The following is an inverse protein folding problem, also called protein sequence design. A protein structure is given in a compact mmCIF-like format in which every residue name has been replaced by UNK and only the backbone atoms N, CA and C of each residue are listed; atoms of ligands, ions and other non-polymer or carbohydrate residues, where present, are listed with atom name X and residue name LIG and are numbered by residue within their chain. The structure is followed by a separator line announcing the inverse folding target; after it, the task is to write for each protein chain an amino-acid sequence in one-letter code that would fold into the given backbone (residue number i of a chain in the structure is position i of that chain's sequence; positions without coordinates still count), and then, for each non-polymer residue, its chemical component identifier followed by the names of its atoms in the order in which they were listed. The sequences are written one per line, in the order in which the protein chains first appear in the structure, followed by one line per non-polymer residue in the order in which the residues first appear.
data_IF_624129715863
#
_entry.id   IF_624129715863
#
_cell.length_a   1.000
_cell.length_b   1.000
_cell.length_c   1.000
_cell.angle_alpha   90.00
_cell.angle_beta   90.00
_cell.angle_gamma   90.00
#
_symmetry.space_group_name_H-M   'P 1'
#
loop_
_entity.id
_entity.type
_entity.pdbx_description
1 polymer ?
#
# COMPACT_ATOMS: atom_id res chain seq x y z
N UNK A 1 11.74 3.02 -2.75
CA UNK A 1 12.09 2.08 -3.70
C UNK A 1 10.46 2.83 -4.60
N UNK A 2 10.83 4.18 -5.33
CA UNK A 2 9.82 4.86 -5.79
C UNK A 2 9.02 4.35 -6.70
N UNK A 3 9.58 2.91 -7.72
CA UNK A 3 8.99 2.28 -9.07
C UNK A 3 7.99 1.82 -7.96
N UNK A 4 7.86 0.64 -6.82
CA UNK A 4 7.04 0.07 -6.38
C UNK A 4 5.66 0.65 -6.36
N UNK A 5 5.75 2.12 -5.94
CA UNK A 5 4.90 3.24 -5.75
C UNK A 5 4.27 3.51 -6.90
N UNK A 6 4.63 4.12 -7.27
CA UNK A 6 4.52 4.55 -8.83
C UNK A 6 3.33 3.02 -9.87
N UNK A 7 3.72 1.76 -9.86
CA UNK A 7 3.07 0.94 -10.35
C UNK A 7 1.96 0.68 -9.58
N UNK A 8 1.96 0.79 -8.31
CA UNK A 8 1.01 0.55 -7.03
C UNK A 8 -0.19 1.86 -7.28
N UNK A 9 -0.25 3.13 -7.72
CA UNK A 9 -0.56 4.12 -8.25
C UNK A 9 -1.37 4.22 -9.29
N UNK A 10 -1.21 2.70 -10.10
CA UNK A 10 -1.89 2.72 -11.23
C UNK A 10 -3.14 1.66 -11.64
N UNK A 11 -2.89 0.88 -10.52
CA UNK A 11 -3.60 -0.24 -10.15
C UNK A 11 -4.98 0.23 -9.26
N UNK A 12 -6.00 -0.66 -9.61
CA UNK A 12 -7.70 -0.06 -9.14
C UNK A 12 -7.34 -0.91 -7.68
N UNK A 13 -8.09 0.00 -7.04
CA UNK A 13 -8.31 -0.56 -5.41
C UNK A 13 -8.66 -1.80 -5.12
N UNK A 14 -8.32 -2.48 -4.40
CA UNK A 14 -8.75 -3.77 -4.11
C UNK A 14 -7.90 -4.97 -4.43
N UNK A 15 -7.00 -4.53 -5.81
CA UNK A 15 -6.09 -5.68 -6.28
C UNK A 15 -5.13 -6.05 -5.62
N UNK A 16 -4.86 -7.38 -5.71
CA UNK A 16 -3.37 -7.74 -5.33
C UNK A 16 -2.19 -7.84 -5.93
N UNK A 17 -1.44 -7.33 -4.96
CA UNK A 17 0.16 -6.92 -5.43
C UNK A 17 0.88 -8.28 -5.65
N UNK A 18 1.73 -8.20 -6.35
CA UNK A 18 2.63 -9.51 -6.22
C UNK A 18 3.30 -9.91 -5.28
N UNK A 19 3.79 -11.11 -4.99
CA UNK A 19 4.43 -11.38 -3.74
C UNK A 19 5.70 -10.87 -3.35
N UNK A 20 6.06 -10.84 -2.41
CA UNK A 20 7.03 -10.43 -1.79
C UNK A 20 8.44 -11.04 -2.93
N UNK A 21 8.94 -12.11 -3.02
CA UNK A 21 9.47 -12.83 -3.85
C UNK A 21 9.27 -12.90 -5.08
N UNK A 22 7.95 -12.48 -6.33
CA UNK A 22 8.01 -11.76 -6.82
C UNK A 22 8.57 -10.32 -7.33
N UNK A 23 8.38 -9.59 -6.68
CA UNK A 23 9.00 -8.39 -6.36
C UNK A 23 10.40 -8.53 -6.62
N UNK A 24 10.94 -8.88 -5.48
CA UNK A 24 12.46 -9.58 -5.26
C UNK A 24 12.88 -9.52 -7.04
N UNK A 25 12.49 -10.71 -7.97
CA UNK A 25 12.51 -11.14 -8.82
C UNK A 25 12.64 -9.94 -10.26
N UNK A 26 11.26 -9.14 -9.54
CA UNK A 26 11.00 -8.52 -10.92
C UNK A 26 11.80 -6.96 -10.72
N UNK A 27 12.23 -6.71 -9.35
CA UNK A 27 12.99 -5.16 -9.61
C UNK A 27 14.69 -5.67 -9.03
N UNK A 28 15.03 -6.79 -9.36
CA UNK A 28 16.29 -7.71 -8.69
C UNK A 28 16.77 -6.68 -7.29
N UNK A 29 15.87 -6.70 -6.60
CA UNK A 29 16.11 -6.76 -5.37
C UNK A 29 16.48 -7.44 -3.97
N UNK A 30 16.89 -7.22 -2.96
CA UNK A 30 16.68 -7.99 -2.06
C UNK A 30 15.05 -7.51 -1.39
N UNK A 31 15.15 -9.30 -0.83
CA UNK A 31 13.47 -9.75 0.07
C UNK A 31 13.34 -8.76 0.80
N UNK A 32 14.35 -8.29 1.57
CA UNK A 32 14.29 -7.67 2.51
C UNK A 32 13.96 -5.77 2.69
N UNK A 33 14.39 -5.56 0.96
CA UNK A 33 14.13 -4.03 0.39
C UNK A 33 12.74 -3.95 0.08
N UNK A 34 12.20 -5.03 -0.61
CA UNK A 34 10.92 -5.33 -1.16
C UNK A 34 9.99 -5.61 -0.05
N UNK A 35 10.20 -5.94 0.94
CA UNK A 35 9.52 -5.95 2.64
C UNK A 35 8.95 -5.03 3.21
N UNK A 36 10.53 -4.02 3.28
CA UNK A 36 10.50 -2.65 3.83
C UNK A 36 9.81 -1.89 2.85
N UNK A 37 9.64 -1.88 1.64
CA UNK A 37 9.10 -0.62 0.69
C UNK A 37 7.83 -1.54 1.06
N UNK A 38 7.00 -1.95 1.25
CA UNK A 38 5.85 -3.29 1.07
C UNK A 38 4.93 -2.56 2.44
N UNK A 39 5.98 -2.19 3.79
CA UNK A 39 5.83 -1.97 5.10
C UNK A 39 5.26 -0.47 4.56
N UNK A 40 6.40 -0.01 4.88
CA UNK A 40 6.30 2.07 4.20
C UNK A 40 4.92 1.79 3.69
N UNK A 41 4.52 1.46 2.23
CA UNK A 41 3.27 1.67 2.21
C UNK A 41 1.85 1.20 2.56
N UNK A 42 2.19 0.06 3.49
CA UNK A 42 1.09 0.06 4.34
C UNK A 42 0.93 0.87 5.64
N UNK A 43 1.69 1.22 6.01
CA UNK A 43 2.02 2.48 6.84
C UNK A 43 1.38 3.71 6.65
N UNK A 44 1.75 4.05 5.27
CA UNK A 44 1.49 5.36 4.33
C UNK A 44 -0.12 4.97 4.26
N UNK A 45 -1.45 3.70 4.31
CA UNK A 45 -2.52 3.47 4.29
C UNK A 45 -2.46 3.40 2.39
N UNK A 46 -1.35 3.34 1.51
CA UNK A 46 -1.42 2.89 -0.08
C UNK A 46 -1.69 1.33 -0.92
N UNK A 47 -1.27 0.71 0.75
CA UNK A 47 -1.83 -0.73 0.53
C UNK A 47 -2.34 -1.55 2.16
N UNK A 48 -2.61 -2.41 2.01
CA UNK A 48 -3.50 -2.95 2.94
C UNK A 48 -3.13 -4.51 3.41
N UNK A 49 -2.96 -5.03 4.10
CA UNK A 49 -3.01 -6.58 4.36
C UNK A 49 -4.02 -6.99 4.68
N UNK A 50 -4.43 -8.50 4.04
CA UNK A 50 -5.42 -9.35 4.77
C UNK A 50 -4.60 -10.72 5.11
N UNK A 51 -4.70 -11.10 6.24
CA UNK A 51 -3.95 -12.23 6.61
C UNK A 51 -4.48 -13.52 5.80
N UNK A 52 -3.52 -14.40 5.71
CA UNK A 52 -3.56 -15.55 4.90
C UNK A 52 -4.20 -15.51 3.18
N UNK A 53 -4.64 -13.91 2.98
CA UNK A 53 -4.89 -13.67 1.94
C UNK A 53 -3.53 -13.16 1.26
N UNK A 54 -2.95 -11.99 1.34
CA UNK A 54 -1.89 -11.02 0.43
C UNK A 54 -2.12 -9.68 0.91
N UNK A 55 -1.75 -9.35 0.03
CA UNK A 55 -1.23 -7.55 0.02
C UNK A 55 -2.15 -6.90 -1.05
N UNK A 56 -3.01 -5.81 -0.40
CA UNK A 56 -3.69 -5.27 -1.89
C UNK A 56 -3.76 -3.93 -2.25
N UNK A 57 -4.41 -3.09 -2.73
CA UNK A 57 -4.19 -1.75 -3.48
C UNK A 57 -5.16 -1.08 -2.56
N UNK A 58 -5.01 -0.13 -1.42
CA UNK A 58 -5.88 0.64 -1.03
C UNK A 58 -6.76 1.39 -1.10
N UNK A 59 -8.00 1.57 -1.44
CA UNK A 59 -8.89 2.97 -1.93
C UNK A 59 -8.45 4.12 -1.15
N UNK A 60 -7.66 4.68 -1.69
CA UNK A 60 -6.95 6.14 -1.32
C UNK A 60 -7.79 7.05 -1.21
N UNK A 61 -9.30 7.30 -2.21
CA UNK A 61 -10.26 7.88 -1.56
C UNK A 61 -11.22 8.30 -0.87
N UNK A 62 -11.26 6.58 0.05
CA UNK A 62 -11.75 6.37 1.33
C UNK A 62 -11.07 7.47 2.23
N UNK A 63 -9.52 7.07 2.50
CA UNK A 63 -8.53 7.41 3.49
C UNK A 63 -8.87 8.68 3.93
N UNK A 64 -8.75 9.10 2.27
CA UNK A 64 -8.88 11.13 2.38
C UNK A 64 -10.08 11.94 3.36
N UNK A 65 -11.17 10.83 3.81
CA UNK A 65 -12.67 11.40 3.68
C UNK A 65 -12.18 11.12 6.31
N UNK A 66 -11.36 10.64 5.97
CA UNK A 66 -11.83 10.23 7.98
C UNK A 66 -10.87 11.21 8.90
N UNK A 67 -10.12 12.28 8.12
CA UNK A 67 -9.08 13.15 8.43
C UNK A 67 -9.75 14.32 8.97
N UNK A 68 -10.59 14.75 7.76
CA UNK A 68 -11.72 15.96 7.44
C UNK A 68 -12.77 16.41 8.58
N UNK A 69 -13.45 15.00 8.95
CA UNK A 69 -13.96 15.30 10.13
C UNK A 69 -13.75 15.51 11.79
N UNK A 70 -12.56 15.33 11.56
CA UNK A 70 -12.33 15.28 13.37
C UNK A 70 -11.85 17.00 13.83
N UNK A 71 -11.98 17.51 13.10
CA UNK A 71 -12.05 19.36 14.03
C UNK A 71 -13.23 20.23 13.63
N UNK A 72 -14.22 19.64 14.04
CA UNK A 72 -15.71 20.19 13.66
C UNK A 72 -16.16 19.98 14.94
N UNK A 73 -15.70 19.75 16.33
CA UNK A 73 -16.69 20.04 17.64
C UNK A 73 -16.04 21.11 18.55
N UNK A 74 -16.10 22.73 18.33
CA UNK A 74 -16.24 23.07 18.93
C UNK A 74 -17.46 24.04 19.45
N UNK A 75 -18.56 23.62 20.33
CA UNK A 75 -19.39 23.83 20.86
C UNK A 75 -19.16 24.17 22.30
#
# INVERSE_FOLDING_TARGET
MDELRLEIQHQEPNTPILSERDLEKKYNASRMTIRKAINGLVEEGVLYRVPQIGTFVADQKLVKKSTAMLVSNSF
#
